data_IF_611200876072
#
_entry.id   IF_611200876072
#
_cell.length_a   1.000
_cell.length_b   1.000
_cell.length_c   1.000
_cell.angle_alpha   90.00
_cell.angle_beta   90.00
_cell.angle_gamma   90.00
#
_symmetry.space_group_name_H-M   'P 1'
#
loop_
_entity.id
_entity.type
_entity.pdbx_description
1 polymer ?
#
# COMPACT_ATOMS: atom_id res chain seq x y z
N UNK A 1 -27.17 40.91 -62.69
CA UNK A 1 -26.16 41.19 -61.89
C UNK A 1 -26.14 40.10 -60.26
N UNK A 2 -25.25 39.19 -60.28
CA UNK A 2 -25.11 38.42 -59.65
C UNK A 2 -24.54 38.14 -58.35
N UNK A 3 -24.84 38.68 -56.97
CA UNK A 3 -24.17 39.03 -55.36
C UNK A 3 -23.38 37.93 -55.32
N UNK A 4 -22.51 37.51 -54.91
CA UNK A 4 -21.43 36.88 -54.12
C UNK A 4 -21.25 37.56 -52.76
N UNK A 5 -21.73 37.01 -51.60
CA UNK A 5 -21.13 37.32 -50.62
C UNK A 5 -19.81 36.37 -50.11
N UNK A 6 -18.93 36.77 -49.50
CA UNK A 6 -18.07 36.01 -48.92
C UNK A 6 -17.56 36.36 -47.44
N UNK A 7 -18.43 35.31 -46.82
CA UNK A 7 -18.17 35.08 -45.06
C UNK A 7 -16.78 34.77 -44.94
N UNK A 8 -16.77 35.50 -43.46
CA UNK A 8 -15.14 35.32 -42.84
C UNK A 8 -15.40 33.90 -42.08
N UNK A 9 -14.40 33.05 -42.05
CA UNK A 9 -13.99 32.29 -41.29
C UNK A 9 -12.73 32.56 -40.24
N UNK A 10 -13.03 32.56 -39.12
CA UNK A 10 -12.72 32.80 -37.83
C UNK A 10 -12.15 31.08 -37.42
N UNK A 11 -10.99 30.91 -37.82
CA UNK A 11 -10.72 29.19 -36.98
C UNK A 11 -9.86 29.94 -35.63
N UNK A 12 -10.84 29.53 -34.52
CA UNK A 12 -10.72 29.10 -33.04
C UNK A 12 -9.52 27.95 -33.15
N UNK A 13 -8.58 28.27 -32.33
CA UNK A 13 -7.57 26.92 -32.26
C UNK A 13 -7.65 27.19 -30.45
N UNK A 14 -8.30 26.03 -30.48
CA UNK A 14 -8.67 24.92 -29.37
C UNK A 14 -7.14 24.35 -28.48
N UNK A 15 -6.65 25.26 -27.73
CA UNK A 15 -5.31 24.86 -27.03
C UNK A 15 -6.16 24.18 -26.10
N UNK A 16 -6.09 22.20 -26.05
CA UNK A 16 -5.99 21.02 -25.48
C UNK A 16 -5.32 21.63 -24.08
N UNK A 17 -5.28 22.25 -22.92
CA UNK A 17 -4.04 22.09 -21.87
C UNK A 17 -4.69 20.60 -21.08
N UNK A 18 -3.73 19.55 -21.90
CA UNK A 18 -3.53 18.46 -20.65
C UNK A 18 -2.72 18.61 -19.45
N UNK A 19 -3.32 18.90 -18.69
CA UNK A 19 -2.92 18.82 -17.26
C UNK A 19 -2.27 17.88 -16.43
N UNK A 20 -1.30 17.33 -16.55
CA UNK A 20 -0.70 16.44 -15.80
C UNK A 20 -0.13 16.74 -14.56
N UNK A 21 -1.06 16.50 -13.97
CA UNK A 21 -1.27 16.63 -12.05
C UNK A 21 -0.52 15.72 -11.86
N UNK A 22 0.80 15.68 -12.02
CA UNK A 22 2.11 15.04 -10.68
C UNK A 22 1.79 15.60 -9.67
N UNK A 23 1.38 14.62 -8.69
CA UNK A 23 0.91 14.93 -7.23
C UNK A 23 2.26 14.57 -6.79
N UNK A 24 3.14 15.87 -6.06
CA UNK A 24 4.24 15.48 -5.41
C UNK A 24 4.20 14.83 -4.18
N UNK A 25 3.46 13.93 -3.94
CA UNK A 25 3.69 13.10 -2.60
C UNK A 25 4.91 12.18 -2.68
N UNK A 26 6.21 12.32 -2.24
CA UNK A 26 7.54 11.70 -2.31
C UNK A 26 7.31 10.75 -1.53
N UNK A 27 6.35 9.93 -1.59
CA UNK A 27 5.77 8.19 -1.30
C UNK A 27 6.32 6.93 -2.13
N UNK A 28 7.30 6.42 -1.45
CA UNK A 28 7.78 5.07 -2.46
C UNK A 28 7.02 4.19 -2.45
N UNK A 29 5.61 4.09 -3.16
CA UNK A 29 4.86 3.21 -3.87
C UNK A 29 5.02 1.61 -4.66
N UNK A 30 4.74 0.74 -3.42
CA UNK A 30 5.10 -0.56 -3.91
C UNK A 30 3.76 -1.34 -4.14
N UNK A 31 3.66 -2.19 -4.54
CA UNK A 31 2.65 -3.39 -5.05
C UNK A 31 3.40 -4.61 -4.68
N UNK A 32 2.25 -5.61 -4.00
CA UNK A 32 2.45 -7.02 -4.20
C UNK A 32 1.35 -7.60 -3.83
N UNK A 33 1.32 -8.96 -4.15
CA UNK A 33 -0.31 -9.54 -3.98
C UNK A 33 -0.24 -10.90 -3.01
N UNK A 34 -1.32 -11.10 -2.54
CA UNK A 34 -2.16 -12.18 -1.26
C UNK A 34 -2.73 -13.07 -1.59
N UNK A 35 -2.75 -14.21 -1.80
CA UNK A 35 -3.48 -15.20 -1.80
C UNK A 35 -4.04 -15.81 -0.48
N UNK A 36 -5.05 -15.35 -0.06
CA UNK A 36 -5.86 -16.10 0.94
C UNK A 36 -6.88 -16.87 1.04
N UNK A 37 -7.88 -17.07 1.86
CA UNK A 37 -9.12 -18.44 1.98
C UNK A 37 -10.22 -17.32 2.92
N UNK A 38 -10.84 -17.86 2.29
CA UNK A 38 -12.27 -17.19 2.25
C UNK A 38 -12.46 -17.30 4.12
N UNK A 39 -12.75 -16.13 4.40
CA UNK A 39 -12.99 -15.83 5.80
C UNK A 39 -11.95 -16.24 6.78
N UNK A 40 -10.56 -16.42 6.53
CA UNK A 40 -9.46 -16.93 6.95
C UNK A 40 -8.88 -15.36 7.43
N UNK A 41 -8.26 -15.75 8.51
CA UNK A 41 -7.83 -14.56 9.29
C UNK A 41 -6.06 -14.35 8.47
N UNK A 42 -5.39 -14.16 7.55
CA UNK A 42 -4.16 -13.80 7.40
C UNK A 42 -3.30 -12.77 7.36
N UNK A 43 -2.02 -13.14 8.29
CA UNK A 43 -0.86 -11.98 8.03
C UNK A 43 -0.36 -11.82 6.82
N UNK A 44 -1.39 -10.70 6.10
CA UNK A 44 -0.43 -10.00 4.68
C UNK A 44 0.39 -9.02 4.91
N UNK A 45 1.32 -8.69 6.33
CA UNK A 45 2.71 -8.17 6.55
C UNK A 45 3.01 -7.89 7.44
N UNK A 46 4.14 -7.14 7.66
CA UNK A 46 4.44 -6.81 9.29
C UNK A 46 6.24 -5.96 9.07
N UNK A 47 6.19 -4.96 9.97
CA UNK A 47 7.08 -4.29 10.25
C UNK A 47 7.62 -4.14 12.13
N UNK A 48 8.84 -3.75 11.36
CA UNK A 48 9.51 -3.35 12.84
C UNK A 48 10.70 -2.55 12.48
N UNK A 49 10.68 -1.94 14.30
CA UNK A 49 12.06 -1.43 14.39
C UNK A 49 12.72 -1.93 15.46
N UNK A 50 13.85 -1.98 15.08
CA UNK A 50 14.76 -2.44 16.36
C UNK A 50 15.95 -2.47 16.73
N UNK A 51 16.48 -2.50 17.98
CA UNK A 51 17.80 -2.30 18.27
C UNK A 51 19.06 -3.17 17.74
N UNK A 52 20.35 -2.84 17.96
CA UNK A 52 21.54 -4.07 16.92
C UNK A 52 21.53 -5.29 18.54
N UNK A 53 20.61 -5.56 19.44
CA UNK A 53 20.48 -6.10 20.29
C UNK A 53 19.39 -7.14 20.41
N UNK A 54 18.08 -6.65 19.06
CA UNK A 54 17.07 -7.31 18.71
C UNK A 54 15.89 -6.60 19.84
N UNK A 55 16.34 -5.79 20.70
CA UNK A 55 15.35 -4.55 21.57
C UNK A 55 14.25 -4.13 20.90
N UNK A 56 13.12 -4.07 21.21
CA UNK A 56 11.97 -3.37 20.35
C UNK A 56 12.77 -1.66 20.73
N UNK A 57 12.55 -0.89 19.40
CA UNK A 57 13.18 0.36 19.32
C UNK A 57 11.85 1.30 19.68
N UNK A 58 10.82 0.92 18.84
CA UNK A 58 9.54 0.99 18.88
C UNK A 58 8.48 0.92 17.93
N UNK A 59 7.41 0.63 17.90
CA UNK A 59 6.43 0.13 17.09
C UNK A 59 6.28 1.56 15.79
N UNK A 60 6.38 1.01 14.40
CA UNK A 60 6.23 1.96 13.44
C UNK A 60 5.18 2.15 13.18
N UNK A 61 4.46 3.48 13.14
CA UNK A 61 3.77 4.25 12.68
C UNK A 61 2.69 3.47 11.27
N UNK A 62 1.86 2.81 11.61
CA UNK A 62 1.42 1.98 10.31
C UNK A 62 0.00 2.37 9.82
N UNK A 63 -0.49 3.37 9.29
CA UNK A 63 -1.85 3.91 8.64
C UNK A 63 -2.23 2.64 7.68
N UNK A 64 -3.67 2.42 7.98
CA UNK A 64 -4.51 2.03 6.75
C UNK A 64 -5.26 3.34 6.12
N UNK A 65 -4.75 3.49 4.58
CA UNK A 65 -4.85 4.63 3.34
C UNK A 65 -5.98 4.30 3.19
N UNK A 66 -6.76 2.88 2.77
CA UNK A 66 -7.55 3.10 1.91
C UNK A 66 -7.94 1.37 2.62
N UNK A 67 -8.94 1.19 3.19
CA UNK A 67 -9.64 0.05 3.89
C UNK A 67 -10.04 -0.75 2.42
N UNK A 68 -9.90 -2.96 2.45
CA UNK A 68 -10.38 -3.35 1.43
C UNK A 68 -11.93 -3.31 1.52
N UNK A 69 -12.52 -3.24 0.59
CA UNK A 69 -13.74 -3.42 -0.17
C UNK A 69 -14.31 -4.52 0.69
N UNK A 70 -13.89 -6.29 0.43
CA UNK A 70 -14.75 -7.13 0.79
C UNK A 70 -14.48 -8.35 2.03
N UNK A 71 -13.57 -7.20 2.89
CA UNK A 71 -12.77 -7.88 4.33
C UNK A 71 -12.08 -6.67 5.13
N UNK A 72 -11.72 -6.67 5.86
CA UNK A 72 -10.80 -6.17 7.25
C UNK A 72 -9.61 -6.05 7.28
N UNK A 73 -9.05 -5.11 7.33
CA UNK A 73 -7.29 -4.89 7.83
C UNK A 73 -7.63 -4.62 8.82
N UNK A 74 -6.81 -5.09 9.77
CA UNK A 74 -6.60 -4.63 11.11
C UNK A 74 -5.06 -4.95 11.54
N UNK A 75 -4.31 -3.93 11.85
CA UNK A 75 -2.65 -3.75 12.59
C UNK A 75 -2.81 -3.82 14.27
N UNK A 76 -1.89 -4.62 14.62
CA UNK A 76 -1.78 -5.50 15.65
C UNK A 76 -0.62 -5.31 16.51
N UNK A 77 -0.07 -4.96 17.59
CA UNK A 77 1.79 -4.88 18.09
C UNK A 77 1.76 -6.30 18.46
N UNK A 78 2.19 -7.10 18.41
CA UNK A 78 2.54 -8.59 18.88
C UNK A 78 4.31 -9.18 18.59
N UNK A 79 5.04 -10.15 18.76
CA UNK A 79 5.88 -10.40 18.91
C UNK A 79 5.89 -11.35 17.30
N UNK A 80 6.95 -10.73 16.66
CA UNK A 80 6.84 -11.41 15.51
C UNK A 80 8.62 -11.90 15.30
N UNK A 81 8.65 -12.52 14.12
CA UNK A 81 10.26 -13.00 14.28
C UNK A 81 10.58 -12.06 12.37
N UNK A 82 11.50 -11.37 12.32
CA UNK A 82 12.00 -10.48 11.70
C UNK A 82 12.66 -10.96 10.78
N UNK A 83 12.40 -11.89 9.64
CA UNK A 83 13.02 -12.83 9.12
C UNK A 83 13.76 -12.05 7.90
N UNK A 84 13.13 -10.56 7.57
CA UNK A 84 14.08 -10.04 6.32
C UNK A 84 14.89 -8.94 7.12
N UNK A 85 15.22 -9.10 8.27
CA UNK A 85 16.68 -8.08 8.99
C UNK A 85 17.78 -8.47 8.69
N UNK A 86 18.59 -8.14 8.00
CA UNK A 86 19.88 -8.38 7.44
C UNK A 86 21.18 -7.91 8.23
N UNK A 87 22.57 -7.68 7.80
CA UNK A 87 23.81 -6.96 8.21
C UNK A 87 24.01 -7.51 10.03
N UNK A 88 24.10 -6.27 10.47
CA UNK A 88 24.07 -6.38 11.96
C UNK A 88 22.56 -6.90 12.89
N UNK A 89 21.84 -6.81 11.86
CA UNK A 89 20.53 -7.42 12.33
C UNK A 89 20.19 -8.83 12.26
N UNK A 90 20.86 -9.42 11.35
CA UNK A 90 20.71 -11.02 10.60
C UNK A 90 20.30 -11.89 12.12
N UNK A 91 20.86 -11.74 13.48
CA UNK A 91 21.08 -12.57 14.28
C UNK A 91 19.28 -12.76 15.26
N UNK A 92 18.66 -11.68 14.55
CA UNK A 92 17.35 -11.26 15.23
C UNK A 92 16.47 -11.82 14.34
N UNK A 93 16.73 -12.99 13.50
CA UNK A 93 15.77 -13.92 12.46
C UNK A 93 15.16 -14.76 12.88
N UNK A 94 15.81 -15.61 13.90
CA UNK A 94 15.22 -16.25 15.39
C UNK A 94 15.16 -15.76 16.18
N UNK A 95 14.58 -14.93 17.02
CA UNK A 95 14.02 -13.98 18.18
C UNK A 95 13.00 -13.73 17.92
N UNK A 96 11.84 -13.95 18.74
CA UNK A 96 11.03 -12.72 18.58
C UNK A 96 10.91 -11.20 19.18
N UNK A 97 10.90 -10.88 18.20
CA UNK A 97 10.73 -8.85 18.96
C UNK A 97 9.11 -8.50 18.82
N UNK A 98 9.33 -7.07 19.24
CA UNK A 98 8.36 -6.72 19.24
C UNK A 98 7.96 -6.17 17.87
N UNK A 99 6.88 -6.10 17.25
CA UNK A 99 6.00 -5.16 16.18
C UNK A 99 4.62 -5.37 15.37
N UNK A 100 4.54 -4.64 14.37
CA UNK A 100 3.38 -4.55 13.84
C UNK A 100 2.61 -5.29 12.92
N UNK A 101 2.44 -5.75 12.79
CA UNK A 101 1.50 -7.32 11.81
C UNK A 101 0.27 -6.40 11.27
N UNK A 102 -0.09 -6.67 10.39
CA UNK A 102 -1.32 -6.35 9.29
C UNK A 102 -1.83 -7.47 8.96
N UNK A 103 -3.30 -7.84 9.21
CA UNK A 103 -4.03 -9.12 9.45
C UNK A 103 -5.26 -8.28 8.08
N UNK A 104 -5.32 -9.59 7.47
CA UNK A 104 -6.85 -9.15 6.43
C UNK A 104 -7.70 -10.47 6.55
N UNK A 105 -8.85 -10.39 6.53
CA UNK A 105 -9.97 -11.16 6.61
C UNK A 105 -11.31 -10.97 6.00
N UNK A 106 -11.26 -11.75 4.53
CA UNK A 106 -12.59 -11.28 3.64
C UNK A 106 -13.72 -11.37 4.89
N UNK A 107 -14.87 -11.19 3.88
CA UNK A 107 -15.94 -11.21 4.39
C UNK A 107 -16.56 -12.75 4.06
N UNK A 108 -17.23 -13.55 5.22
CA UNK A 108 -17.34 -15.12 4.76
C UNK A 108 -18.18 -15.23 3.66
N UNK A 109 -17.38 -16.16 2.64
CA UNK A 109 -18.17 -16.61 1.37
C UNK A 109 -17.83 -15.79 0.43
N UNK A 110 -16.88 -14.63 0.52
CA UNK A 110 -16.65 -13.44 -0.50
C UNK A 110 -15.21 -14.51 -1.22
N UNK A 111 -15.50 -14.23 -2.57
CA UNK A 111 -14.81 -15.12 -3.65
C UNK A 111 -13.96 -13.98 -4.48
N UNK A 112 -13.04 -13.50 -4.59
CA UNK A 112 -12.75 -12.66 -6.23
C UNK A 112 -11.40 -11.67 -5.60
N UNK A 113 -11.35 -10.53 -6.19
CA UNK A 113 -10.10 -9.40 -5.56
C UNK A 113 -10.63 -8.76 -4.40
N UNK A 114 -9.90 -8.45 -3.62
CA UNK A 114 -9.79 -6.91 -2.96
C UNK A 114 -8.69 -6.34 -3.30
N UNK A 115 -8.42 -5.23 -2.77
CA UNK A 115 -7.34 -4.57 -2.56
C UNK A 115 -7.45 -3.50 -1.60
N UNK A 116 -6.40 -2.98 -0.74
CA UNK A 116 -6.32 -2.43 0.50
C UNK A 116 -4.75 -1.30 0.29
N UNK A 117 -4.32 -0.59 0.97
CA UNK A 117 -3.12 0.49 1.18
C UNK A 117 -2.55 0.86 2.30
N UNK A 118 -1.77 0.46 2.83
CA UNK A 118 -1.13 1.08 3.95
C UNK A 118 -0.02 1.35 3.39
N UNK A 119 0.17 2.54 4.71
CA UNK A 119 1.69 3.65 4.43
C UNK A 119 1.70 2.93 5.97
N UNK A 120 3.77 2.79 5.64
CA UNK A 120 4.26 2.70 7.07
C UNK A 120 5.79 3.28 6.56
N UNK A 121 6.46 4.04 7.82
CA UNK A 121 7.95 4.27 7.57
C UNK A 121 8.88 3.25 7.75
N UNK A 122 9.72 3.42 6.70
CA UNK A 122 11.16 1.90 6.28
C UNK A 122 12.29 3.00 7.19
N UNK A 123 13.54 1.98 7.40
CA UNK A 123 14.97 2.69 7.59
C UNK A 123 15.04 3.73 6.68
N UNK A 124 15.78 4.70 7.32
CA UNK A 124 16.36 5.94 6.86
C UNK A 124 14.98 7.49 7.00
N UNK A 125 14.05 6.98 7.11
CA UNK A 125 13.13 8.21 7.50
C UNK A 125 12.39 8.42 6.13
N UNK A 126 11.96 7.40 5.26
CA UNK A 126 11.54 7.08 3.93
C UNK A 126 10.33 6.61 4.61
N UNK A 127 9.02 6.83 3.44
CA UNK A 127 7.68 6.78 4.17
C UNK A 127 7.38 5.33 2.67
N UNK A 128 7.16 4.49 3.13
CA UNK A 128 5.93 3.77 1.61
C UNK A 128 4.40 3.66 2.09
N UNK A 129 4.23 3.73 0.65
CA UNK A 129 2.36 3.52 0.31
C UNK A 129 2.63 1.69 -0.24
N UNK A 130 2.46 0.54 0.30
CA UNK A 130 2.50 -0.54 -0.06
C UNK A 130 0.49 -0.61 -0.59
N UNK A 131 0.39 -0.93 -2.03
CA UNK A 131 -0.95 -1.31 -2.49
C UNK A 131 -0.64 -3.14 -2.34
N UNK A 132 -1.81 -3.41 -1.29
CA UNK A 132 -1.99 -5.13 -1.12
C UNK A 132 -3.55 -5.43 -2.42
N UNK A 133 -2.57 -6.35 -3.51
CA UNK A 133 -4.23 -7.18 -4.00
C UNK A 133 -4.46 -8.53 -3.53
N UNK A 134 -5.82 -8.58 -2.96
CA UNK A 134 -6.10 -9.92 -2.57
C UNK A 134 -6.67 -10.91 -3.86
N UNK A 135 -6.31 -12.09 -4.06
CA UNK A 135 -7.00 -12.94 -4.34
C UNK A 135 -7.05 -13.80 -3.13
N UNK A 136 -8.84 -13.84 -3.45
CA UNK A 136 -9.70 -14.33 -1.89
C UNK A 136 -10.20 -15.85 -2.83
N UNK A 137 -9.82 -16.92 -2.67
CA UNK A 137 -10.03 -18.02 -2.66
C UNK A 137 -11.07 -18.85 -1.66
N UNK A 138 -11.72 -20.46 -1.96
CA UNK A 138 -12.56 -21.21 -1.17
C UNK A 138 -11.70 -21.80 0.34
#
# INVERSE_FOLDING_TARGET
MKSIFAYSILAAAVISLSSCTTTSDSFRRESASLTVRSGERTRAGQVWRIHSDCSLADYPPTHIIEQPKHGRLQIVHEPIFPHEAKGKLAKCRTVKVGGVAGYYTSKPGYIGSDRFVVRFPVGDGEIKEMVLNVSVMQ
#
